data_IF_160541584906
#
_entry.id   IF_160541584906
#
_cell.length_a   1.000
_cell.length_b   1.000
_cell.length_c   1.000
_cell.angle_alpha   90.00
_cell.angle_beta   90.00
_cell.angle_gamma   90.00
#
_symmetry.space_group_name_H-M   'P 1'
#
loop_
_entity.id
_entity.type
_entity.pdbx_description
1 polymer ?
#
# COMPACT_ATOMS: atom_id res chain seq x y z
N UNK A 1 -14.85 -13.03 2.73
CA UNK A 1 -14.46 -11.49 2.76
C UNK A 1 -15.43 -10.70 2.67
N UNK A 2 -15.02 -9.40 3.34
CA UNK A 2 -16.43 -8.40 3.83
C UNK A 2 -17.15 -7.89 2.15
N UNK A 3 -18.36 -8.43 2.39
CA UNK A 3 -19.27 -7.69 0.83
C UNK A 3 -18.90 -6.30 0.53
N UNK A 4 -18.39 -5.45 1.51
CA UNK A 4 -18.50 -3.94 1.54
C UNK A 4 -17.42 -3.77 0.59
N UNK A 5 -16.26 -4.68 1.24
CA UNK A 5 -14.90 -4.72 0.62
C UNK A 5 -14.70 -5.33 -0.78
N UNK A 6 -15.22 -6.35 -1.15
CA UNK A 6 -15.46 -6.74 -2.43
C UNK A 6 -16.14 -5.69 -3.18
N UNK A 7 -17.25 -5.21 -2.91
CA UNK A 7 -17.53 -3.92 -3.82
C UNK A 7 -16.87 -3.15 -4.25
N UNK A 8 -15.75 -2.53 -3.17
CA UNK A 8 -15.52 -1.49 -3.48
C UNK A 8 -14.06 -1.85 -4.27
N UNK A 9 -13.69 -3.05 -3.95
CA UNK A 9 -12.72 -3.44 -4.87
C UNK A 9 -13.00 -3.71 -6.07
N UNK A 10 -13.75 -4.53 -6.49
CA UNK A 10 -15.10 -4.65 -7.88
C UNK A 10 -15.02 -3.41 -8.36
N UNK A 11 -14.97 -1.95 -8.20
CA UNK A 11 -15.24 -0.62 -8.34
C UNK A 11 -14.06 -0.06 -8.67
N UNK A 12 -12.72 -0.18 -8.03
CA UNK A 12 -11.76 0.11 -7.87
C UNK A 12 -10.98 -0.43 -9.09
N UNK A 13 -11.44 -1.91 -9.38
CA UNK A 13 -10.70 -2.73 -10.21
C UNK A 13 -11.49 -2.27 -11.40
N UNK A 14 -12.76 -2.16 -11.71
CA UNK A 14 -13.24 -1.76 -12.72
C UNK A 14 -13.00 -0.52 -13.97
N UNK A 15 -12.74 0.50 -12.43
CA UNK A 15 -12.10 1.70 -13.00
C UNK A 15 -10.70 1.61 -13.83
N UNK A 16 -9.39 0.76 -13.04
CA UNK A 16 -8.24 0.72 -13.41
C UNK A 16 -8.54 0.03 -14.92
N UNK A 17 -9.10 -1.16 -14.79
CA UNK A 17 -9.30 -1.82 -16.28
C UNK A 17 -9.63 -1.01 -17.95
N UNK A 18 -10.96 0.08 -17.55
CA UNK A 18 -11.08 0.81 -18.17
C UNK A 18 -10.15 1.76 -18.56
N UNK A 19 -9.40 2.34 -17.68
CA UNK A 19 -8.52 3.02 -18.10
C UNK A 19 -7.24 2.40 -18.50
N UNK A 20 -7.26 1.44 -18.50
CA UNK A 20 -6.51 0.52 -18.92
C UNK A 20 -4.83 0.79 -17.82
N UNK A 21 -4.79 1.73 -16.79
CA UNK A 21 -4.47 1.95 -15.68
C UNK A 21 -3.72 0.38 -14.88
N UNK A 22 -3.08 0.26 -14.40
CA UNK A 22 -1.91 -0.22 -13.51
C UNK A 22 -2.13 -0.32 -12.06
N UNK A 23 -1.85 -1.28 -11.05
CA UNK A 23 -1.55 -1.01 -9.44
C UNK A 23 -0.56 -1.61 -9.15
N UNK A 24 0.58 -1.01 -8.21
CA UNK A 24 1.24 -2.07 -7.09
C UNK A 24 1.31 -1.41 -5.99
N UNK A 25 1.20 -2.27 -4.60
CA UNK A 25 0.55 -2.23 -3.82
C UNK A 25 1.83 -2.95 -2.33
N UNK A 26 1.75 -1.50 -1.51
CA UNK A 26 2.59 -2.65 -0.10
C UNK A 26 2.07 -1.92 0.85
N UNK A 27 2.16 -3.55 1.56
CA UNK A 27 1.78 -3.43 2.82
C UNK A 27 2.43 -3.77 4.05
N UNK A 28 1.76 -3.28 5.03
CA UNK A 28 2.66 -3.41 6.63
C UNK A 28 1.65 -4.06 7.53
N UNK A 29 0.81 -3.40 8.08
CA UNK A 29 -0.33 -3.93 9.17
C UNK A 29 -1.07 -4.50 8.57
N UNK A 30 -1.40 -4.24 7.53
CA UNK A 30 -2.89 -5.07 6.60
C UNK A 30 -1.79 -6.71 6.04
N UNK A 31 -0.96 -7.07 6.09
CA UNK A 31 -1.01 -8.10 5.95
C UNK A 31 -0.95 -8.94 4.39
N UNK A 32 -0.87 -8.34 3.09
CA UNK A 32 -1.91 -8.85 2.16
C UNK A 32 -3.28 -8.39 2.25
N UNK A 33 -3.63 -8.09 2.73
CA UNK A 33 -4.73 -8.33 2.60
C UNK A 33 -5.74 -7.35 1.53
N UNK A 34 -5.23 -6.29 1.53
CA UNK A 34 -5.53 -4.73 0.78
C UNK A 34 -5.49 -5.94 -1.06
N UNK A 35 -4.17 -6.24 -1.48
CA UNK A 35 -3.88 -6.88 -2.26
C UNK A 35 -4.41 -8.48 -2.27
N UNK A 36 -4.88 -9.24 -1.45
CA UNK A 36 -5.73 -10.34 -1.46
C UNK A 36 -7.40 -9.88 -2.29
N UNK A 37 -7.73 -9.23 -1.61
CA UNK A 37 -9.27 -8.08 -1.92
C UNK A 37 -9.51 -7.82 -3.67
N UNK A 38 -8.13 -7.18 -4.08
CA UNK A 38 -8.05 -6.58 -5.35
C UNK A 38 -7.69 -7.81 -6.59
N UNK A 39 -6.89 -8.69 -5.97
CA UNK A 39 -6.71 -10.10 -7.04
C UNK A 39 -8.09 -11.03 -6.75
N UNK A 40 -9.13 -10.94 -5.84
CA UNK A 40 -10.07 -11.80 -5.91
C UNK A 40 -10.83 -11.05 -6.68
N UNK A 41 -10.86 -10.34 -7.20
CA UNK A 41 -12.14 -9.65 -8.40
C UNK A 41 -11.65 -10.60 -10.02
N UNK A 42 -12.47 -11.01 -10.53
CA UNK A 42 -12.61 -11.69 -11.90
C UNK A 42 -11.48 -10.51 -12.71
N UNK A 43 -10.91 -11.04 -13.53
CA UNK A 43 -9.98 -10.29 -14.76
C UNK A 43 -8.93 -9.36 -13.88
N UNK A 44 -8.58 -9.72 -12.56
CA UNK A 44 -7.49 -8.88 -11.51
C UNK A 44 -6.23 -8.60 -12.65
N UNK A 45 -6.15 -9.80 -13.52
CA UNK A 45 -4.70 -9.69 -14.23
C UNK A 45 -4.52 -8.31 -15.17
N UNK A 46 -5.33 -7.54 -15.31
CA UNK A 46 -5.55 -6.54 -16.18
C UNK A 46 -4.92 -5.44 -15.52
N UNK A 47 -4.93 -5.16 -14.27
CA UNK A 47 -4.35 -4.17 -13.62
C UNK A 47 -3.72 -4.39 -12.18
N UNK A 48 -3.11 -6.00 -11.70
CA UNK A 48 -2.79 -5.83 -10.59
C UNK A 48 -1.15 -6.26 -11.20
N UNK A 49 -0.12 -5.94 -10.87
CA UNK A 49 1.18 -5.85 -11.01
C UNK A 49 1.81 -6.75 -10.03
N UNK A 50 1.37 -6.25 -8.76
CA UNK A 50 1.99 -6.97 -7.54
C UNK A 50 1.67 -6.69 -6.43
N UNK A 51 2.35 -6.97 -5.09
CA UNK A 51 2.52 -6.54 -3.84
C UNK A 51 2.50 -6.92 -2.78
N UNK A 52 3.28 -6.39 -2.18
CA UNK A 52 4.41 -7.07 -1.01
C UNK A 52 3.95 -6.43 0.51
N UNK A 53 4.57 -7.08 1.56
CA UNK A 53 4.47 -7.16 2.97
C UNK A 53 5.82 -6.39 3.20
N UNK A 54 5.66 -4.60 3.95
CA UNK A 54 7.00 -4.42 4.31
C UNK A 54 6.74 -3.97 5.61
N UNK A 55 7.51 -5.14 6.82
CA UNK A 55 7.29 -5.38 7.55
C UNK A 55 8.71 -4.78 8.62
N UNK A 56 9.26 -4.52 7.57
CA UNK A 56 10.48 -4.11 8.74
C UNK A 56 11.24 -3.53 7.38
N UNK A 57 12.76 -3.03 7.79
CA UNK A 57 13.32 -1.55 7.21
C UNK A 57 14.10 -2.75 6.36
N UNK A 58 14.89 -4.17 6.51
CA UNK A 58 15.06 -4.81 5.48
C UNK A 58 14.11 -5.41 4.48
N UNK A 59 12.93 -5.37 5.05
CA UNK A 59 11.90 -5.89 3.32
C UNK A 59 11.67 -4.61 2.75
N UNK A 60 11.80 -3.14 3.30
CA UNK A 60 12.03 -1.95 2.92
C UNK A 60 12.97 -1.82 1.79
N UNK A 61 13.89 -2.43 2.18
CA UNK A 61 14.94 -1.99 0.98
C UNK A 61 15.04 -3.29 -0.16
N UNK A 62 14.82 -4.79 0.99
CA UNK A 62 14.95 -5.74 -0.47
C UNK A 62 14.02 -5.83 -1.14
N UNK A 63 12.74 -5.71 -0.97
CA UNK A 63 11.38 -5.10 -2.25
C UNK A 63 11.41 -4.05 -2.73
N UNK A 64 11.53 -2.81 -2.19
CA UNK A 64 11.01 -1.64 -2.72
C UNK A 64 12.33 -0.89 -3.03
N UNK A 65 13.57 -0.96 -2.49
CA UNK A 65 14.66 -0.08 -2.44
C UNK A 65 15.19 1.33 -1.86
N UNK A 66 14.34 0.92 -0.90
CA UNK A 66 13.92 2.12 0.49
C UNK A 66 15.45 2.03 1.05
N UNK A 67 16.12 3.33 0.52
CA UNK A 67 17.54 3.67 1.53
C UNK A 67 17.91 4.42 3.25
N UNK A 68 18.76 3.88 3.31
CA UNK A 68 18.55 4.94 4.65
C UNK A 68 18.26 6.57 4.38
N UNK A 69 19.07 7.09 3.24
CA UNK A 69 19.00 8.25 2.82
C UNK A 69 17.09 8.87 2.65
N UNK A 70 16.55 7.77 2.27
CA UNK A 70 14.96 7.82 1.99
C UNK A 70 14.28 7.78 3.42
N UNK A 71 15.16 7.59 4.72
CA UNK A 71 14.33 7.22 5.88
C UNK A 71 14.81 8.25 6.62
N UNK A 72 15.78 9.55 6.33
CA UNK A 72 16.21 10.45 6.83
C UNK A 72 15.24 11.66 7.73
N UNK A 73 15.03 11.81 8.86
CA UNK A 73 14.06 12.12 9.60
C UNK A 73 12.46 11.61 9.42
N UNK A 74 12.18 10.08 9.10
CA UNK A 74 10.86 9.85 9.13
C UNK A 74 10.99 8.57 9.70
N UNK A 75 9.62 8.37 10.50
CA UNK A 75 9.84 6.97 10.65
C UNK A 75 8.13 6.09 10.21
N UNK A 76 7.95 4.80 10.58
CA UNK A 76 7.11 4.05 9.91
C UNK A 76 5.66 4.58 11.02
N UNK A 77 4.75 3.92 10.59
CA UNK A 77 3.38 4.84 10.72
C UNK A 77 3.26 6.03 10.39
N UNK A 78 3.71 6.60 9.59
CA UNK A 78 3.07 7.97 8.71
C UNK A 78 2.87 8.08 7.85
N UNK A 79 2.43 8.60 8.05
CA UNK A 79 1.65 9.64 6.05
C UNK A 79 2.87 9.55 5.00
N UNK A 80 4.12 10.64 5.64
CA UNK A 80 5.17 10.28 4.88
C UNK A 80 5.65 9.32 4.42
N UNK A 81 5.75 8.31 5.23
CA UNK A 81 6.49 6.73 5.34
C UNK A 81 5.56 5.89 4.20
N UNK A 82 4.05 6.05 4.15
CA UNK A 82 3.21 5.43 3.25
C UNK A 82 3.24 6.24 1.90
N UNK A 83 3.58 7.51 2.33
CA UNK A 83 3.79 8.07 0.85
C UNK A 83 5.05 7.67 -0.13
N UNK A 84 6.14 7.51 0.93
CA UNK A 84 7.39 7.07 0.37
C UNK A 84 6.99 5.48 -0.24
N UNK A 85 6.48 4.79 -0.02
CA UNK A 85 6.46 3.36 -0.41
C UNK A 85 5.26 3.09 -1.34
N UNK A 86 4.22 4.21 -1.26
CA UNK A 86 3.29 4.18 -2.48
C UNK A 86 4.17 4.29 -3.53
N UNK A 87 5.30 5.52 -3.76
CA UNK A 87 5.70 6.12 -4.73
C UNK A 87 7.23 5.01 -5.10
N UNK A 88 7.77 4.16 -4.02
CA UNK A 88 9.03 3.02 -4.53
C UNK A 88 8.00 2.06 -5.04
N UNK A 89 6.81 1.35 -4.82
CA UNK A 89 6.17 0.49 -5.48
C UNK A 89 5.76 0.59 -6.55
N UNK A 90 5.42 1.63 -6.88
CA UNK A 90 5.31 2.43 -8.14
C UNK A 90 6.03 2.33 -9.05
N UNK A 91 7.59 2.68 -8.96
CA UNK A 91 8.99 3.05 -9.55
C UNK A 91 9.09 1.34 -9.66
N UNK A 92 9.48 0.77 -8.98
CA UNK A 92 9.82 -0.51 -8.89
C UNK A 92 8.92 -1.71 -9.78
N UNK A 93 7.58 -1.86 -9.90
CA UNK A 93 6.91 -2.47 -11.02
C UNK A 93 6.88 -1.86 -12.13
N UNK A 94 6.95 -0.12 -12.23
CA UNK A 94 6.17 0.39 -13.43
C UNK A 94 4.56 0.62 -13.56
N UNK A 95 4.24 0.51 -12.16
CA UNK A 95 2.70 0.65 -12.62
C UNK A 95 1.88 2.22 -12.51
N UNK A 96 1.08 2.07 -13.04
CA UNK A 96 0.37 4.11 -13.57
C UNK A 96 0.17 4.26 -11.57
N UNK A 97 -0.29 3.34 -10.71
CA UNK A 97 -0.54 3.61 -9.36
C UNK A 97 0.16 2.95 -8.40
N UNK A 98 0.71 3.33 -7.76
CA UNK A 98 1.19 2.64 -6.17
C UNK A 98 0.73 3.16 -5.21
N UNK A 99 0.06 1.69 -4.22
CA UNK A 99 -0.65 2.26 -2.51
C UNK A 99 0.33 1.66 -1.73
N UNK A 100 0.61 2.21 -0.58
CA UNK A 100 1.01 1.43 0.54
C UNK A 100 0.02 1.91 1.44
N UNK A 101 0.05 1.08 2.84
CA UNK A 101 -0.53 1.28 4.21
C UNK A 101 0.54 0.78 5.06
N UNK A 102 0.80 1.56 6.64
CA UNK A 102 1.76 1.26 6.94
C UNK A 102 1.09 1.87 8.40
N UNK A 103 0.65 0.96 9.46
CA UNK A 103 -0.26 1.36 10.92
C UNK A 103 0.33 0.33 12.06
N UNK A 104 -0.37 0.14 13.13
CA UNK A 104 -0.31 -0.37 14.23
C UNK A 104 -2.13 -1.44 14.75
N UNK A 105 -1.74 -2.52 14.03
CA UNK A 105 -2.86 -3.34 13.88
C UNK A 105 -3.89 -3.09 16.03
N UNK A 106 -2.94 -3.72 16.46
CA UNK A 106 -3.13 -3.78 17.92
C UNK A 106 -2.58 -5.24 18.51
N UNK A 107 -3.26 -5.67 19.34
CA UNK A 107 -4.00 -4.95 20.13
C UNK A 107 -3.68 -4.01 21.09
N UNK A 108 -1.98 -3.88 21.13
CA UNK A 108 -1.20 -2.49 21.66
C UNK A 108 -0.93 -1.95 20.37
N UNK A 109 -0.99 -0.22 21.42
CA UNK A 109 0.07 0.57 19.87
C UNK A 109 1.11 0.33 19.58
N UNK A 110 2.02 0.92 19.03
CA UNK A 110 3.54 1.00 18.72
C UNK A 110 4.15 1.68 19.69
N UNK A 111 5.60 1.24 19.05
CA UNK A 111 6.73 2.36 20.37
C UNK A 111 6.57 4.03 19.94
N UNK A 112 6.24 4.22 19.12
CA UNK A 112 5.97 5.53 18.61
C UNK A 112 4.94 6.76 19.12
N UNK A 113 3.73 5.82 20.03
CA UNK A 113 2.70 6.18 20.85
C UNK A 113 1.20 6.19 20.13
N UNK A 114 1.59 5.43 18.91
CA UNK A 114 -0.25 5.27 18.04
C UNK A 114 -1.16 4.58 18.54
N UNK A 115 -2.16 4.68 19.00
CA UNK A 115 -2.78 3.43 19.50
C UNK A 115 -3.51 2.38 18.56
N UNK A 116 -3.39 1.75 18.72
CA UNK A 116 -3.83 0.49 18.43
C UNK A 116 -5.17 0.64 17.23
N UNK A 117 -5.19 0.28 16.03
CA UNK A 117 -6.04 0.57 14.37
C UNK A 117 -5.52 1.92 14.31
N UNK A 118 -4.16 2.52 14.61
CA UNK A 118 -3.87 3.80 13.20
C UNK A 118 -3.59 3.44 12.66
N UNK A 119 -3.89 3.59 11.26
CA UNK A 119 -3.25 3.11 10.27
C UNK A 119 -3.43 4.37 9.13
N UNK A 120 -2.29 4.67 8.23
CA UNK A 120 -1.91 5.72 7.39
C UNK A 120 -1.71 4.70 5.81
N UNK A 121 -2.41 5.26 4.99
CA UNK A 121 -2.65 4.69 3.82
C UNK A 121 -2.43 6.26 2.62
N UNK A 122 -1.59 5.72 1.48
CA UNK A 122 -0.88 6.70 1.22
C UNK A 122 -1.39 5.85 -0.84
N UNK A 123 -1.54 6.98 -1.94
CA UNK A 123 -1.00 6.87 -3.13
C UNK A 123 -0.68 7.60 -4.16
N UNK A 124 0.23 6.87 -4.68
CA UNK A 124 0.97 7.77 -5.72
C UNK A 124 0.93 7.34 -7.01
N UNK A 125 0.54 8.19 -8.10
CA UNK A 125 -0.02 8.29 -9.46
C UNK A 125 -0.49 9.63 -9.77
N UNK A 126 -1.19 9.75 -11.13
CA UNK A 126 -1.30 10.48 -11.61
C UNK A 126 -2.27 11.90 -10.43
N UNK A 127 -2.59 11.40 -9.22
CA UNK A 127 -2.83 12.08 -8.78
C UNK A 127 -2.43 11.37 -7.03
N UNK A 128 -1.79 11.88 -6.44
CA UNK A 128 -1.10 11.50 -5.01
C UNK A 128 -2.00 12.31 -4.07
N UNK A 129 -1.86 11.33 -2.97
CA UNK A 129 -2.94 11.44 -1.93
C UNK A 129 -2.26 10.51 -0.45
N UNK A 130 -2.62 10.90 0.77
CA UNK A 130 -2.27 10.33 1.96
C UNK A 130 -3.56 10.65 3.20
N UNK A 131 -3.55 9.78 3.89
CA UNK A 131 -4.60 9.80 4.81
C UNK A 131 -4.04 8.72 6.00
N UNK A 132 -4.45 9.16 7.26
CA UNK A 132 -4.67 8.49 8.54
C UNK A 132 -5.72 8.05 8.93
#
# INVERSE_FOLDING_TARGET
>A
MNEEIIELSQKVGGLLSEKGNTVGIAESSTGGLVSAHMLAIPGASAYFLGGSVIYTRFAGRGFLGVTDKDMEGMRAATESYASLNAGKVKDVLGSTWGVAETGATGPTGNRYGDAAGHSCIAVSGPGSRSTT
#
